data_IF_155499305855
#
_entry.id   IF_155499305855
#
_cell.length_a   1.000
_cell.length_b   1.000
_cell.length_c   1.000
_cell.angle_alpha   90.00
_cell.angle_beta   90.00
_cell.angle_gamma   90.00
#
_symmetry.space_group_name_H-M   'P 1'
#
loop_
_entity.id
_entity.type
_entity.pdbx_description
1 polymer ?
#
# COMPACT_ATOMS: atom_id res chain seq x y z
N UNK A 1 41.26 -44.02 65.84
CA UNK A 1 41.23 -43.83 64.17
C UNK A 1 40.35 -44.44 63.82
N UNK A 2 39.27 -44.88 62.78
CA UNK A 2 38.30 -46.15 61.88
C UNK A 2 36.78 -45.38 62.60
N UNK A 3 36.15 -45.51 62.47
CA UNK A 3 35.70 -45.81 60.78
C UNK A 3 34.76 -44.77 60.84
N UNK A 4 34.40 -44.48 59.11
CA UNK A 4 33.78 -43.65 58.42
C UNK A 4 32.74 -44.99 57.82
N UNK A 5 31.52 -44.73 57.96
CA UNK A 5 30.13 -45.70 57.74
C UNK A 5 30.46 -45.22 55.90
N UNK A 6 30.85 -46.23 55.32
CA UNK A 6 30.56 -46.29 53.98
C UNK A 6 29.01 -46.53 53.42
N UNK A 7 28.24 -45.35 53.44
CA UNK A 7 27.36 -45.46 52.63
C UNK A 7 27.06 -44.89 51.06
N UNK A 8 28.23 -45.81 50.82
CA UNK A 8 28.70 -45.64 48.83
C UNK A 8 27.37 -46.99 48.42
N UNK A 9 26.56 -46.71 47.38
CA UNK A 9 26.36 -47.11 46.58
C UNK A 9 25.55 -48.23 46.05
N UNK A 10 24.87 -48.94 46.48
CA UNK A 10 24.03 -49.37 45.75
C UNK A 10 22.76 -49.48 45.71
N UNK A 11 22.17 -49.07 45.21
CA UNK A 11 21.04 -48.10 44.70
C UNK A 11 19.97 -49.85 44.47
N UNK A 12 18.88 -49.91 45.89
CA UNK A 12 18.07 -50.94 45.31
C UNK A 12 17.86 -51.48 43.85
N UNK A 13 17.36 -53.06 43.89
CA UNK A 13 16.97 -53.05 42.39
C UNK A 13 15.44 -52.31 42.02
N UNK A 14 14.67 -51.95 42.76
CA UNK A 14 13.36 -50.92 43.59
C UNK A 14 13.18 -50.12 42.59
N UNK A 15 14.93 -49.07 43.45
CA UNK A 15 15.21 -48.01 42.80
C UNK A 15 15.78 -47.50 41.60
N UNK A 16 16.07 -48.32 40.93
CA UNK A 16 16.67 -48.46 39.33
C UNK A 16 15.41 -48.82 38.70
N UNK A 17 14.33 -49.73 38.90
CA UNK A 17 13.13 -49.98 38.08
C UNK A 17 12.38 -48.42 38.14
N UNK A 18 12.73 -48.22 39.61
CA UNK A 18 11.58 -46.72 39.42
C UNK A 18 12.38 -45.48 38.70
N UNK A 19 13.34 -45.41 38.68
CA UNK A 19 13.95 -44.46 37.75
C UNK A 19 13.63 -44.41 36.68
N UNK A 20 13.91 -45.69 36.00
CA UNK A 20 13.39 -46.40 34.37
C UNK A 20 12.48 -46.14 34.21
N UNK A 21 10.83 -46.34 35.10
CA UNK A 21 9.80 -45.82 34.93
C UNK A 21 9.53 -44.32 35.06
N UNK A 22 10.28 -43.72 35.86
CA UNK A 22 10.07 -42.22 35.63
C UNK A 22 10.42 -41.71 34.41
N UNK A 23 11.57 -42.31 34.15
CA UNK A 23 12.38 -42.05 32.46
C UNK A 23 11.49 -42.16 31.55
N UNK A 24 10.66 -43.36 31.33
CA UNK A 24 9.45 -43.73 30.43
C UNK A 24 8.26 -42.75 30.23
N UNK A 25 7.90 -42.72 31.84
CA UNK A 25 6.65 -41.32 31.84
C UNK A 25 7.46 -40.24 31.15
N UNK A 26 8.51 -39.43 31.92
CA UNK A 26 8.91 -38.12 31.05
C UNK A 26 9.03 -38.48 29.78
N UNK A 27 9.87 -38.77 29.26
CA UNK A 27 10.01 -39.36 27.59
C UNK A 27 8.32 -39.01 26.91
N UNK A 28 7.08 -40.14 27.25
CA UNK A 28 5.90 -40.07 26.90
C UNK A 28 5.35 -38.42 26.76
N UNK A 29 5.69 -37.68 28.30
CA UNK A 29 5.07 -36.39 28.36
C UNK A 29 5.71 -35.49 26.97
N UNK A 30 6.84 -35.59 27.27
CA UNK A 30 8.02 -34.73 26.16
C UNK A 30 7.39 -34.94 24.76
N UNK A 31 6.94 -35.93 24.18
CA UNK A 31 6.99 -36.20 23.09
C UNK A 31 4.93 -36.04 22.66
N UNK A 32 4.18 -35.62 23.94
CA UNK A 32 3.06 -35.10 23.60
C UNK A 32 3.26 -33.68 23.44
N UNK A 33 3.83 -33.24 24.67
CA UNK A 33 4.00 -31.90 24.76
C UNK A 33 4.41 -31.48 23.51
N UNK A 34 5.45 -31.98 22.89
CA UNK A 34 5.99 -31.72 21.57
C UNK A 34 5.12 -31.70 20.48
N UNK A 35 4.07 -32.38 20.54
CA UNK A 35 3.38 -33.09 19.73
C UNK A 35 1.99 -31.74 19.90
N UNK A 36 1.65 -30.99 20.89
CA UNK A 36 1.20 -29.90 21.18
C UNK A 36 1.10 -28.70 20.92
N UNK A 37 2.46 -28.35 21.11
CA UNK A 37 2.65 -27.53 20.34
C UNK A 37 2.86 -26.95 18.85
N UNK A 38 3.24 -28.26 18.57
CA UNK A 38 3.50 -28.39 16.76
C UNK A 38 1.78 -28.29 16.20
N UNK A 39 0.77 -28.68 16.68
CA UNK A 39 -0.68 -28.38 16.55
C UNK A 39 -0.75 -26.93 16.91
N UNK A 40 -0.47 -26.56 17.68
CA UNK A 40 -0.67 -25.04 18.28
C UNK A 40 -0.21 -24.25 17.30
N UNK A 41 1.00 -24.38 16.98
CA UNK A 41 1.43 -23.19 16.21
C UNK A 41 1.36 -23.44 15.01
N UNK A 42 1.32 -24.84 14.01
CA UNK A 42 0.43 -24.92 13.44
C UNK A 42 -0.81 -24.13 13.25
N UNK A 43 -1.53 -24.21 13.77
CA UNK A 43 -3.03 -23.05 13.78
C UNK A 43 -2.51 -21.82 13.93
N UNK A 44 -1.96 -21.41 14.66
CA UNK A 44 -1.27 -20.07 14.69
C UNK A 44 -1.06 -19.73 13.50
N UNK A 45 0.13 -20.43 12.43
CA UNK A 45 0.68 -19.98 11.50
C UNK A 45 -0.60 -19.82 10.28
N UNK A 46 -1.12 -20.70 10.45
CA UNK A 46 -2.54 -20.28 8.94
C UNK A 46 -2.96 -19.21 9.37
N UNK A 47 -3.78 -19.02 10.70
CA UNK A 47 -4.57 -17.77 10.86
C UNK A 47 -3.39 -16.57 10.46
N UNK A 48 -2.45 -16.50 11.30
CA UNK A 48 -1.65 -15.75 10.77
C UNK A 48 -1.31 -15.00 9.25
N UNK A 49 -0.94 -16.27 8.25
CA UNK A 49 -0.84 -15.64 6.65
C UNK A 49 -2.48 -15.99 6.42
N UNK A 50 -3.73 -16.31 6.97
CA UNK A 50 -5.26 -15.07 6.57
C UNK A 50 -5.03 -14.31 6.68
N UNK A 51 -4.50 -13.72 7.39
CA UNK A 51 -4.80 -12.24 7.97
C UNK A 51 -3.35 -11.44 7.31
N UNK A 52 -2.58 -11.50 7.04
CA UNK A 52 -1.46 -11.26 6.01
C UNK A 52 -2.14 -10.84 4.70
N UNK A 53 -2.47 -12.09 4.47
CA UNK A 53 -2.69 -12.46 2.96
C UNK A 53 -3.97 -10.75 2.69
N UNK A 54 -5.15 -11.43 3.77
CA UNK A 54 -6.06 -10.01 3.90
C UNK A 54 -5.46 -8.51 3.76
N UNK A 55 -4.38 -8.30 4.42
CA UNK A 55 -4.17 -7.37 5.00
C UNK A 55 -3.68 -6.76 3.67
N UNK A 56 -2.23 -7.75 2.55
CA UNK A 56 -2.36 -7.71 1.22
C UNK A 56 -3.12 -7.13 0.36
N UNK A 57 -4.36 -7.78 0.17
CA UNK A 57 -5.29 -7.16 -0.89
C UNK A 57 -5.80 -6.14 -0.34
N UNK A 58 -5.97 -5.54 0.73
CA UNK A 58 -6.58 -4.38 1.65
C UNK A 58 -5.43 -3.12 0.94
N UNK A 59 -4.55 -3.51 1.37
CA UNK A 59 -3.17 -2.33 0.83
C UNK A 59 -3.19 -2.30 -0.41
N UNK A 60 -3.28 -3.44 -1.58
CA UNK A 60 -3.20 -3.61 -3.09
C UNK A 60 -4.67 -2.50 -3.43
N UNK A 61 -5.49 -2.81 -2.64
CA UNK A 61 -7.37 -1.84 -3.24
C UNK A 61 -6.86 -0.64 -2.74
N UNK A 62 -5.94 -0.27 -2.11
CA UNK A 62 -6.49 1.04 -1.48
C UNK A 62 -5.11 1.94 -2.41
N UNK A 63 -4.41 1.26 -2.29
CA UNK A 63 -3.14 1.89 -3.62
C UNK A 63 -3.69 2.03 -5.08
N UNK A 64 -4.44 1.40 -5.39
CA UNK A 64 -5.12 1.60 -6.60
C UNK A 64 -6.15 2.94 -6.82
N UNK A 65 -7.06 2.54 -5.53
CA UNK A 65 -7.94 3.77 -5.56
C UNK A 65 -6.91 5.39 -5.41
N UNK A 66 -5.97 4.94 -4.66
CA UNK A 66 -5.23 6.45 -4.41
C UNK A 66 -4.70 6.54 -6.05
N UNK A 67 -4.00 5.94 -6.60
CA UNK A 67 -4.09 6.06 -8.05
C UNK A 67 -5.16 7.04 -9.50
N UNK A 68 -5.58 5.72 -8.55
CA UNK A 68 -7.26 6.77 -9.59
C UNK A 68 -7.69 7.93 -9.21
N UNK A 69 -7.78 8.03 -7.88
CA UNK A 69 -8.17 9.56 -7.59
C UNK A 69 -7.15 10.31 -7.80
N UNK A 70 -5.60 10.10 -7.96
CA UNK A 70 -4.93 11.14 -8.18
C UNK A 70 -4.77 11.14 -10.14
N UNK A 71 -5.13 10.10 -10.83
CA UNK A 71 -5.24 10.46 -12.30
C UNK A 71 -6.07 11.22 -12.19
N UNK A 72 -7.48 11.11 -11.92
CA UNK A 72 -8.90 11.82 -12.24
C UNK A 72 -8.38 13.31 -12.08
N UNK A 73 -7.61 13.68 -10.92
CA UNK A 73 -7.42 14.80 -10.40
C UNK A 73 -6.58 15.58 -11.50
N UNK A 74 -5.43 14.88 -11.76
CA UNK A 74 -4.54 15.29 -12.69
C UNK A 74 -5.72 15.44 -14.22
N UNK A 75 -6.69 14.52 -14.47
CA UNK A 75 -6.95 14.48 -15.65
C UNK A 75 -7.87 16.29 -15.71
N UNK A 76 -8.67 16.46 -14.49
CA UNK A 76 -9.06 17.52 -14.63
C UNK A 76 -8.66 18.90 -14.66
N UNK A 77 -6.88 18.68 -13.75
CA UNK A 77 -6.16 19.72 -13.72
C UNK A 77 -5.93 19.77 -15.47
N UNK A 78 -5.28 18.81 -16.38
CA UNK A 78 -4.79 19.21 -17.22
C UNK A 78 -5.96 19.80 -18.56
N UNK A 79 -6.99 19.03 -17.98
CA UNK A 79 -8.99 19.94 -19.12
C UNK A 79 -8.80 21.15 -18.93
N UNK A 80 -8.55 21.46 -17.22
CA UNK A 80 -8.94 23.16 -16.95
C UNK A 80 -6.92 23.88 -17.31
N UNK A 81 -6.07 23.49 -17.22
CA UNK A 81 -4.46 24.04 -18.03
C UNK A 81 -4.93 24.32 -19.10
N UNK A 82 -5.42 22.87 -20.33
CA UNK A 82 -5.87 23.48 -21.95
C UNK A 82 -6.87 24.67 -21.83
N UNK A 83 -7.33 24.38 -20.91
CA UNK A 83 -8.82 25.62 -21.49
C UNK A 83 -8.40 27.18 -21.52
N UNK A 84 -7.97 27.15 -19.80
CA UNK A 84 -6.92 28.80 -19.50
C UNK A 84 -6.41 29.41 -20.56
N UNK A 85 -4.93 28.15 -20.93
CA UNK A 85 -4.42 28.58 -22.10
C UNK A 85 -5.55 28.86 -23.58
N UNK A 86 -6.06 28.11 -24.17
CA UNK A 86 -7.45 28.38 -25.10
C UNK A 86 -7.86 29.78 -25.22
N UNK A 87 -7.92 30.14 -23.84
CA UNK A 87 -8.87 31.24 -23.71
C UNK A 87 -7.73 32.30 -23.71
N UNK A 88 -6.59 32.41 -23.39
CA UNK A 88 -5.41 33.41 -23.04
C UNK A 88 -4.99 33.53 -24.57
N UNK A 89 -5.13 32.49 -25.58
CA UNK A 89 -4.56 32.77 -26.71
C UNK A 89 -5.00 33.68 -27.32
N UNK A 90 -6.56 33.18 -27.42
CA UNK A 90 -7.89 34.02 -28.09
C UNK A 90 -7.75 35.33 -27.75
N UNK A 91 -7.56 36.00 -26.34
CA UNK A 91 -7.52 37.04 -26.38
C UNK A 91 -6.24 37.59 -26.51
N UNK A 92 -4.60 37.12 -26.69
CA UNK A 92 -3.59 37.58 -27.32
C UNK A 92 -3.62 37.76 -28.85
N UNK A 93 -4.76 37.02 -29.31
CA UNK A 93 -4.89 37.05 -30.99
C UNK A 93 -6.09 38.11 -30.81
N UNK A 94 -7.17 38.51 -30.25
CA UNK A 94 -8.13 39.81 -30.41
C UNK A 94 -7.47 41.04 -30.31
N UNK A 95 -6.26 41.01 -29.31
CA UNK A 95 -6.03 41.86 -28.84
C UNK A 95 -4.89 42.55 -29.57
N UNK A 96 -4.24 41.45 -30.83
CA UNK A 96 -3.20 41.68 -31.81
C UNK A 96 -3.99 41.96 -32.43
N UNK A 97 -4.85 41.69 -33.20
CA UNK A 97 -5.95 42.41 -34.11
C UNK A 97 -6.18 43.58 -34.26
N UNK A 98 -6.49 44.18 -32.85
CA UNK A 98 -6.77 45.43 -32.22
C UNK A 98 -5.81 46.65 -32.25
N UNK A 99 -4.66 45.82 -32.30
CA UNK A 99 -3.51 47.06 -32.26
C UNK A 99 -2.94 46.92 -33.88
N UNK A 100 -3.22 46.06 -34.31
CA UNK A 100 -2.80 45.93 -35.94
C UNK A 100 -3.61 46.76 -36.66
N UNK A 101 -5.25 46.77 -36.51
CA UNK A 101 -6.27 48.23 -36.92
C UNK A 101 -5.82 49.40 -36.99
N UNK A 102 -5.56 49.35 -35.15
CA UNK A 102 -4.99 50.48 -34.86
C UNK A 102 -3.58 51.16 -35.24
N UNK A 103 -2.99 50.43 -35.77
CA UNK A 103 -1.81 51.12 -36.59
C UNK A 103 -2.02 51.28 -38.09
N UNK A 104 -2.91 50.39 -38.28
CA UNK A 104 -3.06 50.89 -40.14
C UNK A 104 -3.89 52.20 -40.03
N UNK A 105 -5.08 52.54 -39.12
CA UNK A 105 -5.90 53.70 -38.59
C UNK A 105 -4.73 54.96 -38.65
N UNK A 106 -3.87 54.71 -37.53
CA UNK A 106 -2.63 55.95 -37.57
C UNK A 106 -1.76 55.98 -38.80
N UNK A 107 -1.24 54.88 -39.55
CA UNK A 107 -0.65 55.17 -41.20
C UNK A 107 -1.15 55.49 -42.22
N UNK A 108 -2.62 55.27 -42.21
CA UNK A 108 -3.53 55.72 -43.31
C UNK A 108 -4.66 56.61 -42.99
N UNK A 109 -4.86 57.22 -41.95
CA UNK A 109 -6.10 57.91 -40.93
C UNK A 109 -7.80 57.42 -41.54
N UNK A 110 -7.67 56.06 -42.26
CA UNK A 110 -9.11 55.82 -42.00
C UNK A 110 -8.90 54.84 -41.77
N UNK A 111 -10.40 54.62 -41.03
CA UNK A 111 -11.48 53.67 -40.25
C UNK A 111 -11.49 52.13 -41.14
N UNK A 112 -11.38 51.22 -40.76
CA UNK A 112 -11.83 49.78 -41.42
C UNK A 112 -13.09 50.00 -41.56
N UNK A 113 -13.86 49.69 -42.56
CA UNK A 113 -14.91 49.78 -42.46
C UNK A 113 -15.77 48.14 -42.15
N UNK A 114 -16.00 47.77 -41.27
CA UNK A 114 -16.76 46.43 -41.22
C UNK A 114 -18.28 46.36 -41.78
N UNK A 115 -18.19 45.62 -43.14
CA UNK A 115 -19.54 45.54 -43.56
C UNK A 115 -20.13 44.29 -43.03
N UNK A 116 -21.20 44.81 -42.21
CA UNK A 116 -22.44 43.58 -41.48
C UNK A 116 -23.35 43.42 -42.76
N UNK A 117 -22.60 42.39 -43.50
CA UNK A 117 -24.01 42.29 -44.70
C UNK A 117 -24.21 40.91 -44.92
N UNK A 118 -24.66 40.40 -43.51
CA UNK A 118 -25.64 38.78 -43.60
C UNK A 118 -27.29 39.14 -43.76
N UNK A 119 -27.77 39.68 -44.28
CA UNK A 119 -29.31 39.83 -44.01
C UNK A 119 -29.69 38.69 -44.68
N UNK A 120 -30.61 37.92 -44.23
CA UNK A 120 -31.78 36.89 -44.38
C UNK A 120 -31.19 36.07 -45.75
N UNK A 121 -31.40 34.59 -45.32
CA UNK A 121 -32.43 33.79 -45.40
C UNK A 121 -32.77 32.71 -44.47
#
# INVERSE_FOLDING_TARGET
>A
MGIPSRQNGVRSRADVWEIAQMEKIRKRYEKMKSTILAWENKRKMKVKQKNERTKSILEQRRAQNQRHYQNKMARIDDIAKGARAQMEEKRRQEESEVKEKAKRIRSTGKVPVTCFCFSCY
#
